data_IF_629643607838
#
_entry.id   IF_629643607838
#
_cell.length_a   1.000
_cell.length_b   1.000
_cell.length_c   1.000
_cell.angle_alpha   90.00
_cell.angle_beta   90.00
_cell.angle_gamma   90.00
#
_symmetry.space_group_name_H-M   'P 1'
#
loop_
_entity.id
_entity.type
_entity.pdbx_description
1 polymer ?
#
# COMPACT_ATOMS: atom_id res chain seq x y z
N UNK A 1 -22.34 -6.84 1.91
CA UNK A 1 -23.08 -8.22 2.82
C UNK A 1 -23.32 -7.84 4.28
N UNK A 2 -24.44 -8.53 5.35
CA UNK A 2 -24.69 -8.46 6.18
C UNK A 2 -24.08 -9.48 7.24
N UNK A 3 -22.54 -8.92 7.74
CA UNK A 3 -22.43 -9.77 8.44
C UNK A 3 -22.76 -10.64 9.67
N UNK A 4 -22.31 -11.63 9.41
CA UNK A 4 -22.87 -13.13 9.77
C UNK A 4 -22.85 -13.03 11.54
N UNK A 5 -23.76 -13.40 12.14
CA UNK A 5 -23.20 -13.17 13.78
C UNK A 5 -22.36 -14.47 14.21
N UNK A 6 -21.07 -14.02 14.56
CA UNK A 6 -20.36 -14.93 15.12
C UNK A 6 -20.12 -14.98 16.53
N UNK A 7 -20.01 -16.07 17.44
CA UNK A 7 -19.64 -16.16 18.80
C UNK A 7 -18.74 -15.11 19.20
N UNK A 8 -18.64 -14.18 20.01
CA UNK A 8 -17.55 -13.93 20.49
C UNK A 8 -17.67 -13.67 22.30
N UNK A 9 -16.42 -13.59 22.78
CA UNK A 9 -17.09 -13.05 24.38
C UNK A 9 -16.74 -11.99 24.86
N UNK A 10 -17.99 -11.60 25.51
CA UNK A 10 -17.40 -10.00 26.17
C UNK A 10 -16.51 -9.71 27.18
N UNK A 11 -15.95 -10.63 27.51
CA UNK A 11 -14.44 -10.17 27.85
C UNK A 11 -13.22 -9.59 26.93
N UNK A 12 -13.16 -9.94 25.52
CA UNK A 12 -12.90 -9.55 24.94
C UNK A 12 -13.12 -8.03 24.01
N UNK A 13 -14.10 -7.77 24.81
CA UNK A 13 -14.18 -5.89 24.69
C UNK A 13 -13.87 -5.12 25.66
N UNK A 14 -13.00 -5.82 26.67
CA UNK A 14 -12.47 -5.16 27.97
C UNK A 14 -11.29 -4.16 26.99
N UNK A 15 -10.02 -4.24 26.34
CA UNK A 15 -9.35 -3.63 26.00
C UNK A 15 -9.61 -2.51 25.18
N UNK A 16 -11.24 -2.11 24.90
CA UNK A 16 -11.66 -1.16 24.25
C UNK A 16 -13.11 -0.77 24.89
N UNK A 17 -12.93 -0.97 26.63
CA UNK A 17 -14.18 0.42 26.67
C UNK A 17 -14.04 1.13 27.12
N UNK A 18 -12.59 1.63 26.95
CA UNK A 18 -12.66 3.47 27.24
C UNK A 18 -12.85 4.24 25.75
N UNK A 19 -12.95 3.69 24.63
CA UNK A 19 -13.51 3.79 23.28
C UNK A 19 -14.19 3.73 22.42
N UNK A 20 -15.09 4.67 22.09
CA UNK A 20 -16.33 5.34 21.02
C UNK A 20 -16.21 3.72 19.71
N UNK A 21 -17.06 3.70 19.85
CA UNK A 21 -17.54 2.45 18.78
C UNK A 21 -16.80 2.59 17.12
N UNK A 22 -17.39 3.77 17.17
CA UNK A 22 -16.85 4.71 15.60
C UNK A 22 -15.28 4.61 15.82
N UNK A 23 -14.61 4.90 16.99
CA UNK A 23 -12.87 4.98 16.91
C UNK A 23 -12.40 3.72 16.55
N UNK A 24 -12.82 2.93 17.32
CA UNK A 24 -12.41 1.08 17.09
C UNK A 24 -12.61 0.64 15.45
N UNK A 25 -13.83 1.36 15.27
CA UNK A 25 -13.95 0.81 13.31
C UNK A 25 -12.94 1.45 12.63
N UNK A 26 -12.42 2.81 13.07
CA UNK A 26 -11.27 3.56 11.95
C UNK A 26 -10.56 2.92 12.39
N UNK A 27 -10.05 2.82 13.88
CA UNK A 27 -8.22 2.10 14.17
C UNK A 27 -8.95 0.70 13.50
N UNK A 28 -9.60 0.08 13.57
CA UNK A 28 -9.28 -1.63 12.60
C UNK A 28 -9.45 -1.55 11.47
N UNK A 29 -9.86 -0.25 10.87
CA UNK A 29 -9.63 -0.01 9.25
C UNK A 29 -8.39 0.23 8.83
N UNK A 30 -8.14 1.22 9.54
CA UNK A 30 -6.77 1.71 9.62
C UNK A 30 -5.98 0.80 9.77
N UNK A 31 -5.60 -0.22 10.76
CA UNK A 31 -4.84 -1.35 10.60
C UNK A 31 -4.66 -2.12 9.71
N UNK A 32 -5.91 -2.92 9.76
CA UNK A 32 -6.10 -3.42 8.13
C UNK A 32 -5.36 -3.05 6.92
N UNK A 33 -5.59 -1.42 6.99
CA UNK A 33 -4.79 -1.16 5.68
C UNK A 33 -3.55 -1.00 5.84
N UNK A 34 -2.70 -0.52 7.08
CA UNK A 34 -1.46 -0.78 7.30
C UNK A 34 -0.90 -1.94 7.32
N UNK A 35 -1.38 -3.14 7.85
CA UNK A 35 -0.67 -4.09 8.09
C UNK A 35 -1.14 -5.33 7.18
N UNK A 36 -2.24 -5.36 5.98
CA UNK A 36 -2.67 -6.55 5.13
C UNK A 36 -2.54 -5.89 3.65
N UNK A 37 -2.87 -4.75 3.93
CA UNK A 37 -2.68 -4.67 2.10
C UNK A 37 -1.40 -3.98 1.69
N UNK A 38 -1.12 -4.49 0.93
CA UNK A 38 -0.38 -4.62 -0.66
C UNK A 38 -1.17 -3.94 -1.45
N UNK A 39 -0.19 -3.51 -2.33
CA UNK A 39 -0.59 -3.43 -4.04
C UNK A 39 0.37 -3.99 -4.82
N UNK A 40 -0.10 -5.21 -5.43
CA UNK A 40 0.98 -5.56 -6.78
C UNK A 40 1.04 -5.49 -7.77
N UNK A 41 0.44 -4.78 -8.41
CA UNK A 41 0.44 -3.93 -9.54
C UNK A 41 -0.90 -2.81 -9.74
N UNK A 42 -0.78 -2.03 -10.59
CA UNK A 42 -1.63 -0.96 -10.94
C UNK A 42 -3.09 -1.06 -10.72
N UNK A 43 -3.25 -2.46 -11.15
CA UNK A 43 -5.34 -2.65 -11.21
C UNK A 43 -5.76 -3.13 -9.94
N UNK A 44 -5.13 -3.15 -8.75
CA UNK A 44 -5.49 -3.19 -7.33
C UNK A 44 -5.26 -1.89 -7.36
N UNK A 45 -4.90 -1.15 -7.75
CA UNK A 45 -4.56 0.53 -7.38
C UNK A 45 -5.96 0.93 -7.77
N UNK A 46 -6.40 1.04 -9.09
CA UNK A 46 -7.36 1.02 -9.91
C UNK A 46 -8.84 0.63 -9.10
N UNK A 47 -8.74 -0.76 -8.64
CA UNK A 47 -10.28 -1.62 -8.28
C UNK A 47 -10.17 -1.08 -6.85
N UNK A 48 -9.51 -0.36 -5.66
CA UNK A 48 -9.86 0.23 -4.86
C UNK A 48 -10.13 1.98 -4.98
N UNK A 49 -9.47 2.43 -5.58
CA UNK A 49 -9.90 4.06 -6.31
C UNK A 49 -11.42 3.72 -6.98
N UNK A 50 -11.33 2.98 -8.19
CA UNK A 50 -13.09 2.72 -8.57
C UNK A 50 -14.04 2.19 -7.98
N UNK A 51 -13.87 1.53 -6.13
CA UNK A 51 -14.62 1.40 -5.07
C UNK A 51 -14.54 2.37 -4.18
N UNK A 52 -13.85 3.57 -4.39
CA UNK A 52 -14.21 5.06 -3.96
C UNK A 52 -14.80 5.91 -4.87
N UNK A 53 -15.23 5.46 -6.07
CA UNK A 53 -15.75 6.09 -6.71
C UNK A 53 -15.01 7.18 -7.67
N UNK A 54 -13.90 7.20 -7.61
CA UNK A 54 -12.84 7.93 -8.07
C UNK A 54 -12.57 7.63 -9.48
N UNK A 55 -12.99 8.91 -10.64
CA UNK A 55 -12.73 8.83 -11.81
C UNK A 55 -10.95 8.33 -12.28
N UNK A 56 -10.70 7.25 -12.73
CA UNK A 56 -9.42 6.78 -13.30
C UNK A 56 -8.75 7.55 -14.25
N UNK A 57 -9.17 8.18 -15.05
CA UNK A 57 -8.91 9.01 -16.38
C UNK A 57 -8.17 9.43 -16.32
N UNK A 58 -7.64 10.59 -15.25
CA UNK A 58 -6.44 11.81 -15.15
C UNK A 58 -5.49 11.24 -14.16
N UNK A 59 -5.63 9.92 -13.28
CA UNK A 59 -4.24 9.47 -12.57
C UNK A 59 -3.87 8.00 -13.64
N UNK A 60 -4.42 7.19 -14.71
CA UNK A 60 -3.77 6.29 -15.24
C UNK A 60 -2.78 6.56 -15.69
N UNK A 61 -2.58 7.87 -16.22
CA UNK A 61 -0.56 8.38 -16.58
C UNK A 61 0.37 8.17 -15.77
N UNK A 62 0.34 8.24 -14.58
CA UNK A 62 1.05 7.56 -13.64
C UNK A 62 1.37 6.08 -13.51
N UNK A 63 0.55 5.11 -14.19
CA UNK A 63 0.29 3.70 -13.62
C UNK A 63 1.84 3.36 -14.48
N UNK A 64 2.32 3.69 -15.21
CA UNK A 64 3.69 2.91 -15.82
C UNK A 64 4.62 3.14 -14.67
N UNK A 65 4.82 4.07 -13.77
CA UNK A 65 5.99 4.18 -13.47
C UNK A 65 5.45 3.59 -12.21
N UNK A 66 4.38 3.86 -11.61
CA UNK A 66 4.12 2.80 -10.10
C UNK A 66 4.21 1.35 -11.08
N UNK A 67 4.12 0.70 -12.03
CA UNK A 67 4.13 -0.63 -12.16
C UNK A 67 5.85 -0.87 -12.30
N UNK A 68 6.10 0.60 -12.82
CA UNK A 68 7.99 -0.21 -12.88
C UNK A 68 8.71 -0.05 -11.10
N UNK A 69 8.25 0.81 -10.26
CA UNK A 69 8.27 0.32 -8.86
C UNK A 69 8.00 -0.58 -8.32
N UNK A 70 6.78 -1.31 -8.59
CA UNK A 70 6.16 -2.48 -7.97
C UNK A 70 7.27 -3.40 -8.41
N UNK A 71 7.29 -3.79 -9.65
CA UNK A 71 8.05 -4.74 -10.51
C UNK A 71 9.96 -4.68 -9.49
N UNK A 72 9.88 -3.51 -9.85
CA UNK A 72 11.15 -3.52 -8.88
C UNK A 72 11.41 -4.17 -7.09
N UNK A 73 10.22 -3.81 -6.57
CA UNK A 73 10.12 -4.45 -5.32
C UNK A 73 9.87 -6.20 -5.27
N UNK A 74 9.14 -6.51 -6.53
CA UNK A 74 8.59 -7.96 -6.61
C UNK A 74 10.19 -8.55 -7.03
N UNK A 75 10.92 -7.95 -7.98
CA UNK A 75 12.66 -8.18 -7.93
C UNK A 75 13.71 -8.24 -6.59
N UNK A 76 13.33 -7.10 -5.81
CA UNK A 76 14.23 -7.35 -4.85
C UNK A 76 13.67 -8.60 -3.47
N UNK A 77 12.43 -8.62 -3.38
CA UNK A 77 11.98 -9.82 -2.66
C UNK A 77 12.69 -10.84 -3.07
N UNK A 78 12.20 -11.28 -4.23
CA UNK A 78 12.60 -12.40 -4.92
C UNK A 78 13.82 -12.90 -5.27
N UNK A 79 15.01 -11.59 -5.01
CA UNK A 79 15.99 -11.81 -5.33
C UNK A 79 17.11 -11.86 -3.71
N UNK A 80 16.17 -11.44 -2.86
CA UNK A 80 16.47 -11.61 -1.34
C UNK A 80 16.58 -13.09 -1.10
N UNK A 81 15.02 -13.32 -1.48
CA UNK A 81 15.03 -14.45 -1.10
C UNK A 81 15.73 -15.86 -2.06
N UNK A 82 16.02 -15.45 -2.92
CA UNK A 82 17.33 -16.52 -4.14
C UNK A 82 18.52 -16.66 -3.43
N UNK A 83 18.94 -15.46 -2.73
CA UNK A 83 20.61 -15.08 -2.13
C UNK A 83 20.41 -15.60 -0.67
N UNK A 84 19.19 -15.78 0.13
CA UNK A 84 19.06 -16.35 1.35
C UNK A 84 18.86 -18.19 1.28
N UNK A 85 18.20 -18.70 -0.39
CA UNK A 85 18.33 -19.87 -0.60
C UNK A 85 19.72 -20.44 -0.81
N UNK A 86 20.43 -19.73 -1.96
CA UNK A 86 21.59 -19.52 -2.22
C UNK A 86 22.89 -20.13 -0.90
N UNK A 87 22.83 -18.88 -0.41
CA UNK A 87 23.53 -18.64 1.27
C UNK A 87 23.31 -20.53 2.05
N UNK A 88 21.76 -21.03 2.72
CA UNK A 88 21.73 -22.15 2.76
C UNK A 88 22.61 -23.22 1.66
N UNK A 89 22.40 -23.57 0.37
CA UNK A 89 22.80 -24.10 -0.71
C UNK A 89 24.90 -23.96 -0.76
N UNK A 90 24.90 -22.73 -0.68
CA UNK A 90 26.55 -22.22 -0.75
C UNK A 90 27.51 -23.07 0.52
N UNK A 91 26.83 -23.03 1.76
CA UNK A 91 27.49 -23.78 2.68
C UNK A 91 27.52 -25.14 2.63
N UNK A 92 27.24 -25.50 1.76
CA UNK A 92 27.19 -26.67 1.19
C UNK A 92 28.31 -27.32 0.65
N UNK A 93 28.70 -26.33 -0.72
CA UNK A 93 29.35 -26.30 -2.02
C UNK A 93 31.04 -25.30 -2.38
N UNK A 94 31.59 -25.61 -1.02
CA UNK A 94 32.57 -25.06 -1.08
C UNK A 94 33.45 -25.12 -2.44
N UNK A 95 32.74 -25.27 -3.60
CA UNK A 95 33.82 -25.40 -4.97
C UNK A 95 33.62 -24.44 -5.96
N UNK A 96 33.57 -23.29 -6.24
CA UNK A 96 33.62 -22.35 -7.58
C UNK A 96 32.52 -22.32 -8.52
N UNK A 97 32.05 -21.12 -8.46
CA UNK A 97 31.22 -20.70 -9.09
C UNK A 97 30.39 -18.90 -8.66
N UNK A 98 31.21 -18.35 -8.43
CA UNK A 98 30.37 -16.77 -7.98
C UNK A 98 29.95 -16.22 -9.05
N UNK A 99 28.89 -16.39 -9.37
CA UNK A 99 28.05 -15.24 -10.36
C UNK A 99 27.59 -14.47 -9.93
N UNK A 100 28.16 -12.97 -10.16
CA UNK A 100 26.92 -11.62 -9.21
C UNK A 100 25.86 -11.41 -9.75
N UNK A 101 24.89 -11.77 -9.14
CA UNK A 101 23.26 -11.09 -9.46
C UNK A 101 23.07 -10.45 -8.52
N UNK A 102 23.83 -9.29 -8.18
CA UNK A 102 23.73 -8.12 -6.97
C UNK A 102 21.93 -7.47 -7.88
N UNK A 103 20.94 -7.07 -7.36
CA UNK A 103 19.71 -6.23 -7.94
C UNK A 103 20.41 -4.90 -8.44
N UNK A 104 20.17 -4.72 -9.64
CA UNK A 104 20.52 -3.71 -10.55
C UNK A 104 20.55 -2.15 -9.51
N UNK A 105 21.61 -1.44 -9.39
CA UNK A 105 21.57 -0.37 -9.27
C UNK A 105 20.85 0.55 -9.40
N UNK A 106 20.50 1.20 -8.19
CA UNK A 106 19.45 2.61 -9.11
C UNK A 106 20.04 3.64 -8.98
N UNK A 107 19.87 4.91 -9.68
CA UNK A 107 20.20 5.85 -9.57
C UNK A 107 19.69 6.86 -8.75
N UNK A 108 20.41 7.71 -7.99
CA UNK A 108 19.80 8.89 -7.29
C UNK A 108 18.58 9.55 -7.91
N UNK A 109 18.97 10.01 -8.97
CA UNK A 109 18.06 10.50 -9.95
C UNK A 109 16.48 9.93 -10.23
N UNK A 110 16.56 8.43 -10.36
CA UNK A 110 16.00 7.77 -10.56
C UNK A 110 14.92 7.78 -9.62
N UNK A 111 15.25 7.35 -8.40
CA UNK A 111 14.91 7.58 -6.86
C UNK A 111 14.14 8.97 -6.96
N UNK A 112 14.16 9.67 -7.05
CA UNK A 112 14.14 11.28 -7.21
C UNK A 112 12.61 11.56 -7.67
N UNK A 113 13.03 10.62 -9.02
CA UNK A 113 12.00 11.00 -9.96
C UNK A 113 10.23 10.14 -9.74
N UNK A 114 10.92 9.00 -8.96
CA UNK A 114 10.19 8.21 -8.54
C UNK A 114 9.27 8.64 -7.30
N UNK A 115 9.99 9.61 -6.56
CA UNK A 115 9.49 10.25 -5.43
C UNK A 115 8.48 10.92 -5.44
N UNK A 116 8.57 12.09 -6.81
CA UNK A 116 7.78 12.87 -7.31
C UNK A 116 6.79 12.75 -8.03
N UNK A 117 6.93 11.44 -8.56
CA UNK A 117 6.33 10.63 -9.36
C UNK A 117 4.53 10.16 -8.19
N UNK A 118 5.01 9.64 -7.29
CA UNK A 118 4.63 8.69 -5.85
C UNK A 118 3.46 10.58 -5.53
N UNK A 119 4.32 11.54 -5.78
CA UNK A 119 3.94 12.64 -4.71
C UNK A 119 2.50 12.98 -5.48
N UNK A 120 2.93 13.63 -6.65
CA UNK A 120 1.90 14.02 -7.93
C UNK A 120 0.52 13.39 -7.66
N UNK A 121 0.94 11.71 -8.06
CA UNK A 121 -0.23 10.77 -8.30
C UNK A 121 -1.15 11.10 -6.80
N UNK A 122 -0.54 11.19 -5.45
CA UNK A 122 -1.62 11.12 -4.27
C UNK A 122 -2.38 12.57 -4.33
N UNK A 123 -1.27 13.52 -4.67
CA UNK A 123 -2.09 15.12 -4.83
C UNK A 123 -2.99 15.00 -5.91
N UNK A 124 -2.76 14.26 -6.96
CA UNK A 124 -4.40 14.46 -7.60
C UNK A 124 -5.41 13.20 -7.53
N UNK A 125 -5.18 12.33 -6.76
CA UNK A 125 -5.85 11.65 -6.12
C UNK A 125 -6.80 12.35 -4.71
N UNK A 126 -6.12 13.18 -3.82
CA UNK A 126 -6.67 13.81 -3.30
C UNK A 126 -7.66 14.97 -3.18
N UNK A 127 -7.11 15.69 -5.00
CA UNK A 127 -7.43 16.68 -5.59
C UNK A 127 -8.93 16.16 -5.76
N UNK A 128 -9.32 15.09 -6.67
CA UNK A 128 -10.72 14.38 -7.29
C UNK A 128 -11.07 13.34 -6.00
N UNK A 129 -10.59 13.32 -4.60
CA UNK A 129 -11.80 13.37 -3.58
C UNK A 129 -12.49 14.11 -3.08
N UNK A 130 -11.64 15.55 -3.45
CA UNK A 130 -12.06 16.68 -2.86
C UNK A 130 -12.72 17.43 -3.17
N UNK A 131 -12.75 17.16 -5.27
CA UNK A 131 -13.60 17.75 -5.68
C UNK A 131 -15.44 16.88 -5.48
N UNK A 132 -14.90 16.09 -4.77
CA UNK A 132 -16.25 14.94 -4.63
C UNK A 132 -17.55 15.41 -3.17
N UNK A 133 -18.74 14.10 -3.13
CA UNK A 133 -19.10 14.55 -1.77
C UNK A 133 -18.35 15.01 -0.97
N UNK A 134 -17.65 14.49 -0.67
CA UNK A 134 -16.51 14.04 0.11
C UNK A 134 -15.40 15.68 0.62
N UNK A 135 -14.97 16.68 0.03
CA UNK A 135 -14.94 17.59 0.09
C UNK A 135 -15.73 18.69 0.70
N UNK A 136 -16.99 18.56 0.02
CA UNK A 136 -18.21 19.52 0.77
C UNK A 136 -18.51 19.42 2.56
N UNK A 137 -18.17 17.96 2.93
CA UNK A 137 -18.35 17.56 4.21
C UNK A 137 -16.51 17.54 5.50
N UNK A 138 -15.72 18.02 4.24
CA UNK A 138 -14.35 18.30 5.34
C UNK A 138 -14.93 19.84 5.33
N UNK A 139 -15.08 20.41 4.46
CA UNK A 139 -15.40 22.30 4.33
C UNK A 139 -16.36 22.43 5.57
N UNK A 140 -17.52 21.82 5.76
CA UNK A 140 -18.33 21.79 6.99
C UNK A 140 -17.75 21.72 8.45
N UNK A 141 -16.89 20.61 8.67
CA UNK A 141 -16.79 20.45 9.52
C UNK A 141 -15.33 21.52 10.21
N UNK A 142 -14.87 22.02 9.53
CA UNK A 142 -14.05 23.27 9.70
C UNK A 142 -14.53 24.30 10.27
N UNK A 143 -15.81 24.99 9.29
CA UNK A 143 -16.67 26.33 9.91
C UNK A 143 -17.04 25.83 11.35
N UNK A 144 -17.01 25.07 12.21
CA UNK A 144 -17.70 24.59 13.23
C UNK A 144 -16.51 24.84 14.62
N UNK A 145 -15.72 25.75 14.55
CA UNK A 145 -14.51 25.82 15.26
C UNK A 145 -14.33 27.32 15.37
#
# INVERSE_FOLDING_TARGET
PIGRPEKFWLGALKPYKDKKVEELIQDSVRTYYQSFVTFNNTTDIAAVLENCEIDLTEVRKFYPVLDEMIQRRHKIVHHADREHRHQIIRDLDEAGNRGHHVAKSLSVKKVEQWVRYTERFVTKILDLMSDGEYGRQFNSSQQQL
#
